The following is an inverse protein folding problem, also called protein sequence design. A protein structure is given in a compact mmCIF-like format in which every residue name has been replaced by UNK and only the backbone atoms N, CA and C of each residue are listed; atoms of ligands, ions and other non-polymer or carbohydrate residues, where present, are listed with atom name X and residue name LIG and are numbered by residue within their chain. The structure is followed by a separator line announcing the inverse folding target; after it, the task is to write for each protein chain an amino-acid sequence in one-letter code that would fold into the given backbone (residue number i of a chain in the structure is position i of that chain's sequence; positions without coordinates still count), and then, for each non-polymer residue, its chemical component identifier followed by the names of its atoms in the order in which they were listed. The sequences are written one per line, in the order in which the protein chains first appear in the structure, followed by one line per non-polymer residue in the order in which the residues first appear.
data_IF_219510769221
#
_entry.id   IF_219510769221
#
_cell.length_a   1.000
_cell.length_b   1.000
_cell.length_c   1.000
_cell.angle_alpha   90.00
_cell.angle_beta   90.00
_cell.angle_gamma   90.00
#
_symmetry.space_group_name_H-M   'P 1'
#
loop_
_entity.id
_entity.type
_entity.pdbx_description
1 polymer ?
#
# COMPACT_ATOMS: atom_id res chain seq x y z
N UNK A 1 -6.55 18.06 -3.38
CA UNK A 1 -7.62 17.29 -3.37
C UNK A 1 -7.89 17.35 -4.57
N UNK A 2 -8.46 16.63 -5.65
CA UNK A 2 -8.85 16.52 -7.31
C UNK A 2 -10.41 17.36 -7.04
N UNK A 3 -11.28 16.92 -6.42
CA UNK A 3 -12.31 17.71 -6.52
C UNK A 3 -12.39 19.16 -6.38
N UNK A 4 -11.55 19.92 -5.94
CA UNK A 4 -11.04 20.87 -5.88
C UNK A 4 -10.63 21.84 -6.92
N UNK A 5 -10.44 20.99 -8.01
CA UNK A 5 -9.72 21.70 -9.06
C UNK A 5 -10.87 21.51 -10.15
N UNK A 6 -11.80 20.98 -10.17
CA UNK A 6 -13.04 20.96 -11.30
C UNK A 6 -13.83 22.05 -11.13
N UNK A 7 -14.60 22.17 -12.36
CA UNK A 7 -15.76 23.06 -12.63
C UNK A 7 -16.65 22.44 -12.06
N UNK A 8 -17.73 23.53 -11.50
CA UNK A 8 -19.00 23.71 -11.27
C UNK A 8 -19.88 22.79 -12.02
N UNK A 9 -20.56 21.41 -12.01
CA UNK A 9 -21.70 20.74 -12.45
C UNK A 9 -20.92 19.76 -12.95
N UNK A 10 -19.56 19.10 -12.47
CA UNK A 10 -18.91 17.86 -12.75
C UNK A 10 -19.66 16.96 -12.28
N UNK A 11 -19.65 15.39 -13.18
CA UNK A 11 -20.56 14.71 -12.44
C UNK A 11 -19.71 14.27 -10.82
N UNK A 12 -18.33 14.28 -10.66
CA UNK A 12 -18.03 13.51 -9.37
C UNK A 12 -18.56 14.85 -8.40
N UNK A 13 -19.40 15.51 -8.39
CA UNK A 13 -20.27 16.68 -7.76
C UNK A 13 -21.53 15.55 -6.91
N UNK A 14 -21.80 14.17 -8.12
CA UNK A 14 -23.22 13.96 -7.49
C UNK A 14 -23.05 12.76 -6.79
N UNK A 15 -22.76 13.11 -6.10
CA UNK A 15 -22.05 12.14 -4.54
C UNK A 15 -21.95 10.36 -5.14
N UNK A 16 -20.79 10.00 -4.68
CA UNK A 16 -20.10 9.14 -4.52
C UNK A 16 -19.97 8.27 -3.18
N UNK A 17 -20.77 7.16 -3.35
CA UNK A 17 -20.62 6.48 -2.03
C UNK A 17 -19.25 5.86 -1.96
N UNK A 18 -18.91 5.84 -0.55
CA UNK A 18 -17.76 4.85 -0.17
C UNK A 18 -17.47 3.47 -0.61
N UNK A 19 -18.97 2.76 -0.57
CA UNK A 19 -18.71 1.43 -1.77
C UNK A 19 -18.44 1.47 -3.42
N UNK A 20 -19.32 2.59 -3.76
CA UNK A 20 -18.91 2.68 -5.27
C UNK A 20 -17.27 3.02 -5.07
N UNK A 21 -16.42 3.63 -4.66
CA UNK A 21 -15.53 4.20 -4.52
C UNK A 21 -14.70 2.87 -4.43
N UNK A 22 -14.47 2.44 -3.35
CA UNK A 22 -14.26 0.60 -3.27
C UNK A 22 -14.14 -0.18 -4.44
N UNK A 23 -15.45 -0.54 -4.66
CA UNK A 23 -15.93 -1.44 -5.96
C UNK A 23 -14.63 -0.67 -7.60
N UNK A 24 -14.89 0.64 -7.42
CA UNK A 24 -14.31 0.88 -8.61
C UNK A 24 -12.56 0.66 -8.62
N UNK A 25 -11.87 0.84 -7.63
CA UNK A 25 -10.55 0.92 -6.90
C UNK A 25 -10.20 -0.85 -7.04
N UNK A 26 -11.27 -1.61 -7.29
CA UNK A 26 -10.94 -3.00 -7.44
C UNK A 26 -11.29 -3.53 -8.82
N UNK A 27 -12.01 -2.98 -9.35
CA UNK A 27 -12.36 -2.92 -10.90
C UNK A 27 -11.50 -3.06 -11.66
N UNK A 28 -10.50 -1.50 -11.47
CA UNK A 28 -9.28 -1.20 -11.81
C UNK A 28 -7.98 -1.82 -11.54
N UNK A 29 -8.28 -3.17 -11.08
CA UNK A 29 -7.02 -4.17 -10.82
C UNK A 29 -6.10 -3.82 -9.43
N UNK A 30 -7.02 -2.57 -9.00
CA UNK A 30 -6.04 -2.40 -7.53
C UNK A 30 -6.75 -3.66 -6.17
N UNK A 31 -5.92 -4.28 -5.31
CA UNK A 31 -6.07 -5.40 -4.41
C UNK A 31 -6.25 -4.75 -2.90
N UNK A 32 -7.57 -5.18 -2.37
CA UNK A 32 -7.34 -4.66 -0.80
C UNK A 32 -6.45 -5.69 0.04
N UNK A 33 -5.31 -5.10 0.77
CA UNK A 33 -4.80 -5.67 1.72
C UNK A 33 -4.99 -6.01 2.71
N UNK A 34 -5.31 -7.22 3.60
CA UNK A 34 -5.61 -7.49 5.13
C UNK A 34 -4.66 -7.33 5.61
N UNK A 35 -4.31 -6.32 6.29
CA UNK A 35 -2.71 -5.27 6.93
C UNK A 35 -3.33 -5.78 8.65
N UNK A 36 -2.74 -6.30 9.47
CA UNK A 36 -3.26 -7.24 10.66
C UNK A 36 -3.06 -5.86 11.38
N UNK A 37 -3.53 -4.65 11.57
CA UNK A 37 -3.33 -3.69 12.65
C UNK A 37 -3.42 -4.30 13.99
N UNK A 38 -2.62 -3.44 14.95
CA UNK A 38 -2.42 -3.89 16.04
C UNK A 38 -3.98 -3.61 16.94
N UNK A 39 -4.36 -4.77 17.92
CA UNK A 39 -5.36 -4.35 18.67
C UNK A 39 -5.99 -2.70 19.00
N UNK A 40 -4.46 -2.28 19.67
CA UNK A 40 -4.49 -0.88 19.94
C UNK A 40 -4.82 0.23 19.10
N UNK A 41 -4.93 -0.28 18.25
CA UNK A 41 -4.28 0.47 16.75
C UNK A 41 -5.69 2.00 16.55
N UNK A 42 -5.29 3.42 16.68
CA UNK A 42 -6.13 4.50 16.63
C UNK A 42 -6.87 4.65 15.59
N UNK A 43 -6.47 3.73 14.58
CA UNK A 43 -6.91 4.18 13.25
C UNK A 43 -8.61 3.89 13.04
N UNK A 44 -9.67 4.68 12.65
CA UNK A 44 -10.81 3.94 12.50
C UNK A 44 -11.12 3.02 11.57
N UNK A 45 -12.14 1.55 11.64
CA UNK A 45 -12.55 1.11 10.31
C UNK A 45 -12.20 1.43 8.85
N UNK A 46 -12.82 2.54 8.51
CA UNK A 46 -12.29 2.66 7.06
C UNK A 46 -10.81 3.10 7.04
N UNK A 47 -10.47 3.96 7.95
CA UNK A 47 -9.01 3.80 7.94
C UNK A 47 -7.98 2.70 7.68
N UNK A 48 -8.72 1.50 8.13
CA UNK A 48 -8.00 0.44 8.14
C UNK A 48 -7.98 -0.57 6.95
N UNK A 49 -8.83 0.00 6.07
CA UNK A 49 -9.12 -0.30 4.92
C UNK A 49 -7.68 -0.19 3.71
N UNK A 50 -7.01 -1.37 3.73
CA UNK A 50 -6.07 -0.51 2.65
C UNK A 50 -6.27 -1.32 1.61
N UNK A 51 -5.84 -0.19 0.26
CA UNK A 51 -5.93 -0.96 -1.14
C UNK A 51 -4.51 -0.39 -1.82
N UNK A 52 -4.30 -1.33 -2.43
CA UNK A 52 -2.85 -1.39 -2.92
C UNK A 52 -2.94 -1.68 -4.71
N UNK A 53 -2.29 -0.87 -5.48
CA UNK A 53 -2.46 -1.61 -6.97
C UNK A 53 -1.09 -2.54 -6.81
N UNK A 54 -1.97 -3.34 -7.75
CA UNK A 54 -1.09 -5.28 -7.85
C UNK A 54 -0.79 -4.86 -9.05
N UNK A 55 -0.70 -4.96 -9.67
CA UNK A 55 -0.04 -4.19 -11.54
C UNK A 55 0.08 -2.74 -11.97
N UNK A 56 0.98 -2.32 -12.16
CA UNK A 56 1.26 -1.38 -12.57
C UNK A 56 1.62 -1.42 -14.43
N UNK A 57 1.84 -2.15 -14.60
CA UNK A 57 2.59 -2.68 -16.02
C UNK A 57 4.17 -2.21 -16.06
N UNK A 58 5.01 -2.83 -14.65
CA UNK A 58 6.42 -2.30 -14.38
C UNK A 58 7.30 -3.49 -14.97
N UNK A 59 8.34 -3.94 -14.73
CA UNK A 59 8.99 -5.11 -14.17
C UNK A 59 9.23 -4.97 -12.24
N UNK A 60 8.56 -4.20 -11.82
CA UNK A 60 8.66 -4.41 -10.26
C UNK A 60 7.25 -4.98 -9.85
N UNK A 61 6.07 -4.87 -10.60
CA UNK A 61 5.24 -5.74 -10.79
C UNK A 61 5.06 -6.88 -9.51
N UNK A 62 6.04 -8.24 -9.73
CA UNK A 62 5.91 -8.96 -8.95
C UNK A 62 6.62 -9.19 -7.95
N UNK A 63 7.61 -7.92 -7.38
CA UNK A 63 8.23 -7.52 -5.92
C UNK A 63 7.49 -6.45 -4.86
N UNK A 64 6.74 -5.77 -6.01
CA UNK A 64 5.34 -5.20 -5.05
C UNK A 64 4.12 -6.53 -4.35
N UNK A 65 3.39 -7.38 -5.45
CA UNK A 65 2.68 -8.50 -4.87
C UNK A 65 3.43 -8.82 -4.18
N UNK A 66 4.97 -9.82 -3.73
CA UNK A 66 5.22 -10.03 -2.93
C UNK A 66 5.24 -9.25 -1.13
N UNK A 67 5.96 -7.70 -1.64
CA UNK A 67 5.99 -6.61 -0.60
C UNK A 67 4.32 -6.84 0.08
N UNK A 68 3.34 -7.08 -0.66
CA UNK A 68 1.90 -6.46 -0.29
C UNK A 68 1.78 -7.70 0.08
N UNK A 69 1.71 -9.38 0.04
CA UNK A 69 1.79 -10.67 0.51
C UNK A 69 2.37 -10.48 2.33
N UNK A 70 3.43 -9.97 2.37
CA UNK A 70 4.40 -9.98 3.29
C UNK A 70 3.49 -9.24 4.47
N UNK A 71 2.84 -7.71 3.86
CA UNK A 71 1.85 -7.20 4.77
C UNK A 71 0.47 -7.46 4.89
N UNK A 72 0.19 -8.26 4.26
CA UNK A 72 -1.38 -9.35 4.61
C UNK A 72 -1.24 -10.24 5.66
N UNK A 73 0.00 -10.19 6.23
CA UNK A 73 0.14 -10.95 7.49
C UNK A 73 0.78 -10.01 8.60
N UNK A 74 1.66 -8.84 8.37
CA UNK A 74 2.09 -8.33 9.22
C UNK A 74 1.73 -6.63 8.91
N UNK A 75 1.95 -5.94 10.16
CA UNK A 75 1.62 -4.68 10.23
C UNK A 75 2.86 -3.70 9.89
N UNK A 76 3.86 -4.41 10.51
CA UNK A 76 5.43 -4.22 9.97
C UNK A 76 6.39 -5.32 10.06
N UNK A 77 7.07 -4.50 9.38
CA UNK A 77 8.55 -5.57 9.10
C UNK A 77 9.87 -4.70 9.26
N UNK A 78 11.06 -5.77 9.57
CA UNK A 78 11.80 -5.08 8.92
C UNK A 78 12.57 -5.23 7.39
N UNK A 79 13.72 -4.62 6.87
CA UNK A 79 13.99 -4.26 5.53
C UNK A 79 14.93 -5.78 4.91
N UNK A 80 15.33 -6.24 6.00
CA UNK A 80 15.86 -8.47 5.88
C UNK A 80 14.65 -9.15 5.65
N UNK A 81 13.50 -8.49 6.15
CA UNK A 81 12.39 -9.76 6.00
C UNK A 81 11.52 -9.73 4.31
N UNK A 82 11.99 -8.22 3.72
CA UNK A 82 11.24 -8.36 3.21
C UNK A 82 12.65 -8.57 1.44
N UNK A 83 14.00 -7.95 1.80
CA UNK A 83 15.05 -8.32 1.22
C UNK A 83 15.01 -10.09 1.34
N UNK A 84 14.91 -10.59 2.00
CA UNK A 84 14.98 -12.32 2.13
C UNK A 84 13.70 -13.03 1.51
N UNK A 85 12.53 -12.26 1.46
CA UNK A 85 11.83 -13.26 0.63
C UNK A 85 11.55 -12.63 -0.82
N UNK A 86 12.21 -11.67 -1.20
CA UNK A 86 12.44 -11.06 -2.38
C UNK A 86 14.06 -12.20 -3.31
N UNK A 87 14.84 -12.21 -2.34
CA UNK A 87 15.71 -13.21 -2.56
C UNK A 87 15.42 -14.56 -2.43
N UNK A 88 14.22 -15.25 -1.89
CA UNK A 88 14.44 -16.58 -2.59
C UNK A 88 13.29 -16.64 -3.61
N UNK A 89 12.93 -15.87 -4.37
CA UNK A 89 12.03 -16.05 -5.72
C UNK A 89 12.97 -15.29 -6.61
N UNK A 90 14.09 -14.32 -6.45
CA UNK A 90 14.80 -13.87 -7.73
C UNK A 90 16.02 -14.40 -7.81
N UNK A 91 16.79 -15.09 -6.40
CA UNK A 91 17.91 -15.48 -6.09
C UNK A 91 18.71 -14.25 -5.07
N UNK A 92 19.73 -14.64 -4.60
CA UNK A 92 20.55 -13.91 -3.81
C UNK A 92 21.48 -12.49 -4.33
N UNK A 93 21.32 -12.34 -6.00
CA UNK A 93 21.67 -11.87 -6.79
C UNK A 93 21.04 -10.60 -6.83
N UNK A 94 19.93 -10.02 -6.11
CA UNK A 94 18.96 -9.18 -6.16
C UNK A 94 19.00 -8.00 -5.82
N UNK A 95 19.47 -7.10 -6.92
CA UNK A 95 19.86 -5.86 -6.53
C UNK A 95 19.10 -4.61 -5.65
N UNK A 96 20.06 -4.52 -4.66
CA UNK A 96 19.79 -3.55 -3.34
C UNK A 96 18.83 -2.22 -3.75
N UNK A 97 18.87 -2.04 -5.44
CA UNK A 97 18.00 -0.82 -5.64
C UNK A 97 17.12 -1.29 -6.05
N UNK A 98 16.52 -2.12 -6.01
CA UNK A 98 15.30 -3.05 -6.95
C UNK A 98 14.34 -3.38 -5.77
N UNK A 99 14.96 -3.59 -4.34
CA UNK A 99 14.26 -3.38 -2.78
C UNK A 99 13.93 -2.31 -2.66
N UNK A 100 15.16 -1.08 -2.59
CA UNK A 100 14.93 0.65 -2.46
C UNK A 100 14.15 1.34 -3.10
N UNK A 101 13.16 0.57 -4.23
CA UNK A 101 12.89 0.95 -5.19
C UNK A 101 11.43 0.72 -4.60
N UNK A 102 10.83 -0.61 -4.40
CA UNK A 102 9.72 -1.34 -3.76
C UNK A 102 9.63 -0.81 -2.79
N UNK A 103 10.60 -0.41 -2.45
CA UNK A 103 10.14 -0.07 -0.82
C UNK A 103 9.70 1.35 -1.04
N UNK A 104 10.05 2.25 -1.36
CA UNK A 104 10.17 3.93 -1.95
C UNK A 104 8.77 3.72 -2.31
N UNK A 105 8.24 2.97 -2.91
CA UNK A 105 7.05 3.18 -3.85
C UNK A 105 5.84 2.65 -2.81
N UNK A 106 6.12 1.68 -1.72
CA UNK A 106 4.77 1.18 -1.27
C UNK A 106 4.88 1.36 0.32
N UNK A 107 5.81 1.72 0.87
CA UNK A 107 6.14 1.65 2.21
C UNK A 107 6.99 3.41 2.77
N UNK A 108 6.52 3.43 3.76
CA UNK A 108 7.34 4.19 4.84
C UNK A 108 8.10 3.77 6.22
N UNK A 109 9.48 4.55 6.25
CA UNK A 109 9.90 3.68 7.52
C UNK A 109 10.00 4.78 8.88
N UNK A 110 9.83 4.10 10.09
CA UNK A 110 9.34 4.83 11.38
C UNK A 110 10.11 3.76 12.29
N UNK A 111 10.96 4.07 13.05
CA UNK A 111 11.65 3.58 13.75
C UNK A 111 12.52 2.26 13.95
N UNK A 112 13.08 2.19 13.12
CA UNK A 112 13.36 0.97 12.10
C UNK A 112 12.84 -0.19 11.31
N UNK A 113 11.10 0.22 11.50
CA UNK A 113 10.36 -0.92 10.87
C UNK A 113 9.98 -0.09 9.61
N UNK A 114 9.55 -0.90 8.61
CA UNK A 114 8.81 -0.81 7.77
C UNK A 114 7.21 -0.62 7.84
N UNK A 115 6.38 -0.23 7.18
CA UNK A 115 4.98 -0.20 6.89
C UNK A 115 4.86 0.30 5.55
N UNK A 116 3.28 -0.36 5.42
CA UNK A 116 2.87 0.41 3.96
C UNK A 116 2.45 1.76 4.25
N UNK A 117 2.50 2.46 3.24
CA UNK A 117 1.94 3.86 3.12
C UNK A 117 1.02 3.78 3.56
N UNK A 118 0.02 4.87 4.43
CA UNK A 118 -1.61 5.16 4.74
C UNK A 118 -1.67 4.43 5.77
N UNK A 119 -0.89 3.57 6.88
CA UNK A 119 -1.44 2.51 7.85
C UNK A 119 -0.24 3.32 8.72
N UNK A 120 0.02 3.94 8.94
CA UNK A 120 0.93 4.58 9.97
C UNK A 120 0.00 5.89 10.74
N UNK A 121 -0.39 6.02 11.39
CA UNK A 121 -0.61 7.52 11.70
C UNK A 121 0.50 8.50 11.98
N UNK A 122 0.68 9.29 11.56
CA UNK A 122 1.64 10.71 11.19
C UNK A 122 1.30 11.07 12.57
N UNK A 123 1.98 11.30 13.84
CA UNK A 123 1.41 12.57 14.57
C UNK A 123 1.95 13.89 13.90
N UNK A 124 1.05 14.39 13.39
CA UNK A 124 0.89 15.89 12.44
C UNK A 124 1.76 16.62 13.81
N UNK A 125 2.88 17.73 13.90
CA UNK A 125 3.10 18.03 14.54
C UNK A 125 3.19 19.48 14.11
#
# INVERSE_FOLDING_TARGET
LHLAGLPPGNLLFSGISDKTLQDMVLDVGCKQIMVPFPPQTTALPDEQKVFALWEAGDVYDQHRQILLEIFSKNYRVRRNIIQNRLAREYGEDLDKQEVDKVLKDCCVSQGGMWYLKGTVQQSTS
#
